data_IF_520103291383
#
_entry.id   IF_520103291383
#
_cell.length_a   1.000
_cell.length_b   1.000
_cell.length_c   1.000
_cell.angle_alpha   90.00
_cell.angle_beta   90.00
_cell.angle_gamma   90.00
#
_symmetry.space_group_name_H-M   'P 1'
#
loop_
_entity.id
_entity.type
_entity.pdbx_description
1 polymer ?
#
# COMPACT_ATOMS: atom_id res chain seq x y z
N UNK A 1 50.47 22.83 46.09
CA UNK A 1 51.39 21.48 44.92
C UNK A 1 50.97 22.47 44.01
N UNK A 2 51.62 22.81 42.68
CA UNK A 2 51.92 23.88 41.65
C UNK A 2 51.91 23.60 40.85
N UNK A 3 50.95 24.30 39.49
CA UNK A 3 50.93 24.59 38.03
C UNK A 3 51.60 23.45 37.22
N UNK A 4 51.05 22.92 36.11
CA UNK A 4 51.22 22.60 34.92
C UNK A 4 51.36 23.32 34.07
N UNK A 5 52.17 23.88 33.43
CA UNK A 5 51.76 24.83 31.85
C UNK A 5 51.55 23.90 30.46
N UNK A 6 51.03 24.63 29.96
CA UNK A 6 50.51 24.28 28.70
C UNK A 6 51.55 24.38 27.38
N UNK A 7 52.25 23.37 27.00
CA UNK A 7 53.41 22.75 26.10
C UNK A 7 52.44 23.28 24.27
N UNK A 8 53.56 24.35 23.75
CA UNK A 8 53.30 24.85 22.73
C UNK A 8 53.77 23.87 21.51
N UNK A 9 52.53 23.67 20.59
CA UNK A 9 52.86 22.85 19.07
C UNK A 9 53.51 24.11 18.45
N UNK A 10 54.46 24.35 17.14
CA UNK A 10 54.43 25.17 16.09
C UNK A 10 53.43 24.54 15.02
N UNK A 11 53.39 24.97 14.28
CA UNK A 11 52.68 24.70 12.97
C UNK A 11 53.48 23.86 12.32
N UNK A 12 53.02 22.57 12.06
CA UNK A 12 53.53 21.43 10.93
C UNK A 12 53.27 21.91 9.93
N UNK A 13 54.29 21.56 9.30
CA UNK A 13 54.00 22.57 7.06
C UNK A 13 53.16 20.90 6.84
N UNK A 14 52.12 21.25 5.81
CA UNK A 14 51.75 19.99 4.89
C UNK A 14 52.24 19.30 4.50
N UNK A 15 52.11 17.55 4.58
CA UNK A 15 52.67 16.29 4.48
C UNK A 15 53.01 16.96 2.81
N UNK A 16 54.01 16.31 2.48
CA UNK A 16 53.79 16.15 1.20
C UNK A 16 53.74 15.25 -0.42
N UNK A 17 52.99 16.14 -0.98
CA UNK A 17 52.28 15.43 -1.67
C UNK A 17 52.82 14.59 -2.54
N UNK A 18 52.54 13.00 -2.49
CA UNK A 18 53.21 12.22 -3.51
C UNK A 18 53.50 12.32 -4.79
N UNK A 19 54.18 12.81 -5.57
CA UNK A 19 54.14 13.05 -7.17
C UNK A 19 54.29 12.25 -7.81
N UNK A 20 53.31 11.34 -8.54
CA UNK A 20 53.36 10.21 -9.36
C UNK A 20 54.46 10.71 -10.65
N UNK A 21 55.21 9.57 -11.17
CA UNK A 21 56.09 9.52 -12.23
C UNK A 21 54.80 10.10 -13.28
N UNK A 22 55.20 10.76 -13.83
CA UNK A 22 54.26 12.37 -14.91
C UNK A 22 53.75 13.12 -14.70
N UNK A 23 53.55 13.40 -13.35
CA UNK A 23 53.00 14.99 -13.09
C UNK A 23 53.73 15.52 -13.83
N UNK A 24 53.06 17.01 -14.19
CA UNK A 24 53.97 18.09 -14.63
C UNK A 24 54.37 18.98 -13.60
N UNK A 25 55.78 19.20 -13.30
CA UNK A 25 56.63 20.34 -12.21
C UNK A 25 55.87 21.57 -12.47
N UNK A 26 55.15 21.89 -11.14
CA UNK A 26 54.47 23.13 -10.88
C UNK A 26 55.33 24.57 -11.63
N UNK A 27 56.41 24.78 -11.17
CA UNK A 27 57.61 25.29 -11.70
C UNK A 27 57.40 25.83 -13.51
N UNK A 28 57.42 24.71 -13.68
CA UNK A 28 57.50 24.84 -15.42
C UNK A 28 56.63 25.38 -16.04
N UNK A 29 55.50 25.94 -15.72
CA UNK A 29 54.62 26.80 -16.06
C UNK A 29 54.85 28.58 -16.74
N UNK A 30 55.49 29.09 -17.79
CA UNK A 30 55.46 30.11 -18.46
C UNK A 30 54.53 31.05 -17.42
N UNK A 31 54.94 32.17 -17.14
CA UNK A 31 54.53 33.51 -16.45
C UNK A 31 53.37 33.93 -17.04
N UNK A 32 52.97 33.59 -18.33
CA UNK A 32 51.97 34.33 -19.14
C UNK A 32 50.15 33.36 -18.87
N UNK A 33 50.57 32.31 -18.39
CA UNK A 33 49.56 31.48 -17.68
C UNK A 33 48.65 31.56 -16.55
N UNK A 34 49.54 31.83 -15.37
CA UNK A 34 49.06 32.43 -14.21
C UNK A 34 48.15 33.73 -14.19
N UNK A 35 48.54 34.32 -14.73
CA UNK A 35 47.77 35.53 -15.21
C UNK A 35 46.48 35.16 -15.96
N UNK A 36 45.98 34.35 -16.92
CA UNK A 36 45.12 34.41 -17.82
C UNK A 36 44.28 33.16 -16.53
N UNK A 37 44.61 32.49 -15.71
CA UNK A 37 43.99 32.18 -14.71
C UNK A 37 43.34 32.75 -13.44
N UNK A 38 44.08 34.01 -13.30
CA UNK A 38 43.65 34.74 -11.81
C UNK A 38 42.53 35.49 -12.65
N UNK A 39 42.57 36.15 -14.13
CA UNK A 39 41.44 36.94 -14.05
C UNK A 39 40.01 36.31 -14.57
N UNK A 40 40.37 34.93 -15.06
CA UNK A 40 39.13 33.70 -15.11
C UNK A 40 38.37 33.50 -13.49
N UNK A 41 39.31 33.53 -12.47
CA UNK A 41 38.48 32.94 -10.94
C UNK A 41 38.36 34.19 -10.58
N UNK A 42 38.42 35.40 -11.18
CA UNK A 42 38.01 36.91 -10.07
C UNK A 42 36.31 36.80 -11.20
N UNK A 43 36.32 36.15 -12.57
CA UNK A 43 35.04 36.23 -13.27
C UNK A 43 33.80 35.83 -12.66
N UNK A 44 34.52 34.92 -11.66
CA UNK A 44 33.61 33.45 -11.57
C UNK A 44 33.19 33.50 -10.09
N UNK A 45 33.54 34.46 -9.49
CA UNK A 45 33.23 34.77 -7.90
C UNK A 45 32.38 35.99 -7.60
N UNK A 46 31.34 36.36 -8.63
CA UNK A 46 30.26 37.33 -8.47
C UNK A 46 29.01 36.41 -8.59
N UNK A 47 28.67 35.64 -8.97
CA UNK A 47 27.17 34.74 -8.61
C UNK A 47 27.02 34.10 -7.53
N UNK A 48 26.93 35.07 -6.44
CA UNK A 48 26.88 34.60 -5.01
C UNK A 48 24.94 34.71 -5.05
N UNK A 49 23.99 33.70 -5.13
CA UNK A 49 23.00 33.60 -4.31
C UNK A 49 21.81 34.02 -5.87
N UNK A 50 21.24 33.04 -6.16
CA UNK A 50 19.88 32.82 -6.35
C UNK A 50 19.36 30.70 -5.43
N UNK A 51 18.91 31.14 -4.85
CA UNK A 51 18.35 29.89 -4.13
C UNK A 51 17.82 28.87 -5.35
N UNK A 52 17.82 27.80 -5.77
CA UNK A 52 17.18 27.13 -6.56
C UNK A 52 16.30 26.81 -5.91
N UNK A 53 14.80 26.49 -6.37
CA UNK A 53 14.15 25.84 -5.86
C UNK A 53 14.10 25.20 -4.87
N UNK A 54 13.22 24.97 -3.80
CA UNK A 54 14.10 24.09 -2.86
C UNK A 54 13.77 22.33 -3.30
N UNK A 55 15.29 21.61 -3.54
CA UNK A 55 14.62 20.14 -4.11
C UNK A 55 13.49 19.41 -2.95
N UNK A 56 12.57 19.29 -3.47
CA UNK A 56 11.25 18.79 -3.29
C UNK A 56 11.65 17.54 -2.38
N UNK A 57 11.60 17.02 -1.38
CA UNK A 57 11.57 16.17 -0.53
C UNK A 57 11.25 14.67 -1.57
N UNK A 58 11.90 13.66 -2.06
CA UNK A 58 11.35 13.10 -2.77
C UNK A 58 11.38 12.29 -1.47
N UNK A 59 8.95 11.77 -1.23
CA UNK A 59 8.91 11.12 -0.72
C UNK A 59 9.53 9.46 -1.20
N UNK A 60 9.51 8.80 -0.23
CA UNK A 60 9.81 6.76 -0.76
C UNK A 60 8.68 6.81 -1.69
N UNK A 61 9.41 6.36 -3.07
CA UNK A 61 8.03 5.83 -3.83
C UNK A 61 7.41 5.02 -3.24
N UNK A 62 5.81 5.84 -3.37
CA UNK A 62 5.04 5.08 -2.69
C UNK A 62 4.24 4.04 -3.35
N UNK A 63 4.38 2.51 -3.51
CA UNK A 63 4.02 1.67 -4.26
C UNK A 63 2.60 1.67 -4.81
N UNK A 64 2.00 2.21 -5.95
CA UNK A 64 0.42 2.46 -5.97
C UNK A 64 0.34 0.93 -6.88
N UNK A 65 0.68 -0.25 -6.00
CA UNK A 65 0.17 -1.54 -6.66
C UNK A 65 -0.95 -2.01 -5.83
N UNK A 66 -1.73 -3.27 -6.42
CA UNK A 66 -2.55 -4.10 -6.05
C UNK A 66 -1.84 -4.99 -4.83
N UNK A 67 -0.78 -5.16 -5.20
CA UNK A 67 0.25 -5.96 -3.98
C UNK A 67 0.91 -5.22 -3.50
N UNK A 68 1.20 -4.15 -3.27
CA UNK A 68 1.62 -3.18 -2.48
C UNK A 68 0.75 -3.06 -1.28
N UNK A 69 -0.35 -3.24 -1.31
CA UNK A 69 -1.50 -2.53 -0.52
C UNK A 69 -2.11 -4.31 0.13
N UNK A 70 -1.95 -5.10 -0.19
CA UNK A 70 -1.49 -6.41 -0.20
C UNK A 70 -1.27 -6.97 1.36
N UNK A 71 0.51 -6.57 0.98
CA UNK A 71 1.46 -6.72 1.73
C UNK A 71 1.12 -6.40 2.80
N UNK A 72 0.99 -5.06 3.22
CA UNK A 72 0.18 -4.24 4.23
C UNK A 72 -0.88 -4.81 5.48
N UNK A 73 -1.64 -5.81 4.51
CA UNK A 73 -3.10 -6.85 5.23
C UNK A 73 -2.43 -8.03 5.80
N UNK A 74 -1.62 -8.76 4.96
CA UNK A 74 -0.60 -9.84 5.68
C UNK A 74 -0.73 -9.69 7.29
N UNK A 75 -1.05 -11.00 7.69
CA UNK A 75 -1.26 -11.56 9.06
C UNK A 75 -2.21 -10.59 9.58
N UNK A 76 -2.80 -10.05 9.09
CA UNK A 76 -4.00 -9.03 9.20
C UNK A 76 -5.63 -9.70 9.30
N UNK A 77 -6.45 -9.53 10.23
CA UNK A 77 -8.05 -9.57 10.45
C UNK A 77 -8.45 -9.03 9.23
N UNK A 78 -9.15 -9.49 8.15
CA UNK A 78 -10.25 -8.93 7.25
C UNK A 78 -11.79 -9.37 6.85
N UNK A 79 -12.63 -8.32 6.64
CA UNK A 79 -13.75 -8.45 6.01
C UNK A 79 -13.32 -9.01 4.36
N UNK A 80 -13.85 -10.03 3.90
CA UNK A 80 -13.18 -10.22 2.15
C UNK A 80 -15.38 -10.43 1.90
N UNK A 81 -15.45 -9.36 0.76
CA UNK A 81 -16.90 -9.62 0.07
C UNK A 81 -16.84 -10.31 -0.96
N UNK A 82 -17.80 -10.96 -1.77
CA UNK A 82 -17.35 -11.65 -2.89
C UNK A 82 -18.75 -11.39 -3.30
N UNK A 83 -18.49 -11.35 -4.90
CA UNK A 83 -19.68 -11.39 -6.42
C UNK A 83 -20.44 -11.70 -5.73
N UNK A 84 -21.11 -12.80 -5.46
CA UNK A 84 -22.30 -13.48 -4.91
C UNK A 84 -22.89 -12.84 -3.45
N UNK A 85 -22.14 -12.04 -2.55
CA UNK A 85 -22.82 -10.95 -1.63
C UNK A 85 -22.01 -11.66 -0.69
N UNK A 86 -21.14 -12.46 -0.40
CA UNK A 86 -21.02 -13.29 0.84
C UNK A 86 -20.02 -13.00 1.55
N UNK A 87 -19.93 -12.45 2.51
CA UNK A 87 -18.77 -11.99 3.89
C UNK A 87 -18.06 -12.87 4.27
N UNK A 88 -16.46 -13.11 3.98
CA UNK A 88 -15.96 -13.90 4.75
C UNK A 88 -15.08 -13.09 5.85
N UNK A 89 -14.88 -13.44 7.00
CA UNK A 89 -14.14 -12.94 8.21
C UNK A 89 -12.72 -13.84 8.47
N UNK A 90 -11.73 -13.28 8.26
CA UNK A 90 -10.75 -14.57 8.20
C UNK A 90 -9.40 -13.55 8.78
N UNK A 91 -7.95 -14.18 8.76
CA UNK A 91 -6.76 -14.12 8.94
C UNK A 91 -5.95 -13.91 7.64
N UNK A 92 -5.43 -12.72 6.62
CA UNK A 92 -5.10 -13.34 5.63
C UNK A 92 -3.70 -13.66 5.95
N UNK A 93 -3.30 -14.72 5.40
CA UNK A 93 -1.91 -15.27 5.46
C UNK A 93 -1.01 -15.52 4.60
N UNK A 94 -1.41 -15.52 2.71
CA UNK A 94 -0.83 -15.34 1.71
C UNK A 94 -1.59 -14.72 0.75
N UNK A 95 -1.30 -14.10 -0.19
CA UNK A 95 -1.88 -13.87 -1.64
C UNK A 95 -0.77 -13.92 -2.78
N UNK A 96 -1.23 -13.40 -3.66
CA UNK A 96 -0.80 -13.48 -5.03
C UNK A 96 -0.83 -12.23 -5.95
N UNK A 97 -0.54 -12.08 -7.24
CA UNK A 97 -0.74 -10.52 -7.68
C UNK A 97 -1.77 -10.35 -8.69
N UNK A 98 -2.58 -11.52 -8.27
CA UNK A 98 -3.93 -11.47 -9.19
C UNK A 98 -5.35 -11.12 -7.64
N UNK A 99 -4.59 -11.74 -6.76
CA UNK A 99 -5.72 -11.18 -5.88
C UNK A 99 -5.95 -12.24 -4.99
N UNK A 100 -5.40 -13.55 -5.43
CA UNK A 100 -5.78 -14.80 -4.72
C UNK A 100 -5.66 -14.56 -3.48
N UNK A 101 -6.57 -15.07 -2.04
CA UNK A 101 -6.14 -15.13 -1.21
C UNK A 101 -6.24 -16.46 -0.28
N UNK A 102 -5.17 -16.73 0.42
CA UNK A 102 -5.47 -17.96 1.38
C UNK A 102 -5.63 -17.10 2.81
N UNK A 103 -6.96 -17.83 3.71
CA UNK A 103 -7.42 -16.95 4.93
C UNK A 103 -7.54 -17.81 5.52
N UNK A 104 -6.94 -18.10 6.71
CA UNK A 104 -7.23 -18.73 8.20
C UNK A 104 -8.11 -18.25 8.76
N UNK A 105 -8.57 -19.08 9.49
CA UNK A 105 -9.83 -18.96 10.73
C UNK A 105 -11.06 -18.36 10.54
N UNK A 106 -10.94 -18.54 8.75
CA UNK A 106 -12.25 -18.47 7.93
C UNK A 106 -13.69 -18.39 8.58
N UNK A 107 -14.28 -17.46 8.65
CA UNK A 107 -16.20 -17.36 9.35
C UNK A 107 -16.49 -16.56 8.06
N UNK A 108 -17.83 -17.47 7.48
CA UNK A 108 -18.85 -17.07 7.15
C UNK A 108 -19.86 -15.87 7.71
N UNK A 109 -20.00 -14.62 7.33
CA UNK A 109 -20.81 -13.77 8.36
C UNK A 109 -22.23 -13.47 7.39
N UNK A 110 -23.41 -14.30 7.78
CA UNK A 110 -24.70 -14.22 7.11
C UNK A 110 -25.38 -13.00 7.96
N UNK A 111 -26.17 -12.20 7.02
CA UNK A 111 -26.96 -11.13 7.87
C UNK A 111 -28.44 -11.24 7.09
N UNK A 112 -29.26 -11.29 7.85
CA UNK A 112 -30.87 -11.34 7.73
C UNK A 112 -31.67 -10.70 8.63
N UNK A 113 -32.85 -10.04 8.23
CA UNK A 113 -34.33 -9.59 8.81
C UNK A 113 -33.38 -8.93 10.31
N UNK A 114 -32.36 -8.67 10.69
CA UNK A 114 -31.86 -8.03 12.06
C UNK A 114 -31.09 -8.87 12.96
N UNK A 115 -30.51 -10.22 11.65
CA UNK A 115 -30.18 -11.11 12.80
C UNK A 115 -28.78 -11.51 12.25
N UNK A 116 -27.79 -11.32 12.57
CA UNK A 116 -26.33 -12.26 11.97
C UNK A 116 -25.86 -14.01 12.45
N UNK A 117 -25.37 -14.04 11.98
CA UNK A 117 -24.56 -15.44 12.32
C UNK A 117 -23.20 -15.69 11.52
N UNK A 118 -22.55 -16.51 12.08
CA UNK A 118 -20.86 -16.95 11.84
C UNK A 118 -20.99 -18.28 11.56
N UNK A 119 -20.81 -18.55 10.25
CA UNK A 119 -20.49 -20.24 10.09
C UNK A 119 -18.66 -20.49 9.50
N UNK A 120 -18.32 -21.25 10.83
CA UNK A 120 -16.72 -21.33 10.47
C UNK A 120 -16.35 -22.59 8.95
N UNK A 121 -15.21 -21.47 8.01
CA UNK A 121 -14.76 -22.35 7.06
C UNK A 121 -13.50 -22.69 7.67
N UNK A 122 -12.69 -22.60 8.32
CA UNK A 122 -11.20 -22.81 8.84
C UNK A 122 -10.76 -21.78 7.98
N UNK A 123 -9.75 -22.40 7.11
CA UNK A 123 -8.48 -22.55 6.05
C UNK A 123 -9.34 -22.11 4.79
N UNK A 124 -9.04 -21.41 4.05
CA UNK A 124 -10.47 -20.70 3.02
C UNK A 124 -9.34 -20.13 1.63
N UNK A 125 -9.60 -20.57 0.79
CA UNK A 125 -8.65 -19.62 -0.37
C UNK A 125 -9.96 -19.42 -1.54
N UNK A 126 -9.63 -17.98 -1.64
CA UNK A 126 -10.46 -17.10 -2.28
C UNK A 126 -9.71 -16.59 -3.53
N UNK A 127 -10.51 -17.26 -4.60
CA UNK A 127 -10.09 -16.45 -5.83
C UNK A 127 -10.28 -15.10 -6.27
N UNK A 128 -9.34 -14.56 -6.44
CA UNK A 128 -9.22 -12.85 -6.77
C UNK A 128 -10.21 -12.21 -7.31
N UNK A 129 -10.96 -13.19 -8.88
CA UNK A 129 -11.38 -12.79 -9.40
C UNK A 129 -13.03 -12.39 -9.00
N UNK A 130 -13.23 -13.35 -8.03
CA UNK A 130 -14.56 -13.20 -7.46
C UNK A 130 -14.28 -12.28 -5.64
N UNK A 131 -13.72 -11.72 -5.76
CA UNK A 131 -13.81 -10.38 -4.64
C UNK A 131 -13.92 -9.09 -5.28
N UNK A 132 -14.84 -8.73 -4.45
CA UNK A 132 -15.67 -7.63 -4.67
C UNK A 132 -14.95 -6.29 -3.89
N UNK A 133 -14.57 -6.54 -2.80
CA UNK A 133 -13.61 -5.50 -2.13
C UNK A 133 -13.44 -5.88 -0.71
N UNK A 134 -12.46 -5.65 -0.34
CA UNK A 134 -11.71 -6.21 0.86
C UNK A 134 -11.36 -5.50 1.81
N UNK A 135 -11.13 -5.55 2.92
CA UNK A 135 -10.90 -4.34 4.25
C UNK A 135 -10.30 -4.95 5.71
N UNK A 136 -9.11 -4.39 6.17
CA UNK A 136 -8.93 -4.56 7.85
C UNK A 136 -10.10 -4.34 8.74
N UNK A 137 -10.16 -5.01 9.30
CA UNK A 137 -11.03 -5.17 10.68
C UNK A 137 -10.36 -4.97 12.14
N UNK A 138 -10.29 -3.56 12.35
CA UNK A 138 -10.13 -3.01 13.93
C UNK A 138 -10.54 -3.95 14.76
N UNK A 139 -9.88 -4.62 15.29
CA UNK A 139 -9.66 -5.43 16.95
C UNK A 139 -10.42 -4.98 17.48
N UNK A 140 -9.85 -3.57 17.99
CA UNK A 140 -10.50 -2.91 18.96
C UNK A 140 -12.39 -2.80 18.88
N UNK A 141 -12.69 -3.00 17.72
CA UNK A 141 -13.72 -2.95 17.04
C UNK A 141 -14.72 -3.81 16.68
N UNK A 142 -13.94 -5.33 16.64
CA UNK A 142 -14.37 -6.06 16.07
C UNK A 142 -15.74 -6.67 16.77
N UNK A 143 -16.15 -6.66 18.21
CA UNK A 143 -17.24 -6.58 18.88
C UNK A 143 -18.79 -5.95 18.37
N UNK A 144 -18.20 -5.04 17.63
CA UNK A 144 -19.25 -3.92 17.50
C UNK A 144 -19.87 -4.56 16.20
N UNK A 145 -20.92 -4.91 16.95
CA UNK A 145 -22.25 -5.38 15.68
C UNK A 145 -22.98 -4.08 16.06
N UNK A 146 -23.41 -3.46 14.21
CA UNK A 146 -23.64 -2.36 14.20
C UNK A 146 -25.59 -2.99 13.69
N UNK A 147 -26.25 -1.92 14.34
CA UNK A 147 -27.53 -1.94 14.57
C UNK A 147 -28.10 -1.69 13.31
N UNK A 148 -29.12 -2.58 13.18
CA UNK A 148 -30.31 -3.20 14.06
C UNK A 148 -29.90 -5.03 14.63
N UNK A 149 -28.84 -5.27 13.93
CA UNK A 149 -28.15 -6.91 13.86
C UNK A 149 -27.62 -7.80 15.46
N UNK A 150 -28.34 -8.74 15.51
CA UNK A 150 -28.27 -9.18 16.48
C UNK A 150 -27.69 -10.80 16.20
N UNK A 151 -27.23 -11.51 17.14
CA UNK A 151 -26.55 -12.78 16.96
C UNK A 151 -27.75 -13.57 17.18
N UNK A 152 -27.71 -14.63 15.89
CA UNK A 152 -28.81 -15.52 16.03
C UNK A 152 -28.48 -17.01 15.99
N UNK A 153 -29.20 -18.21 16.24
CA UNK A 153 -29.08 -19.48 15.84
C UNK A 153 -28.65 -19.48 14.83
N UNK A 154 -27.52 -20.29 14.19
CA UNK A 154 -27.18 -20.63 12.80
C UNK A 154 -27.67 -21.14 12.13
N UNK A 155 -28.61 -22.05 12.05
CA UNK A 155 -29.92 -22.56 11.42
C UNK A 155 -31.08 -21.57 11.34
N UNK A 156 -31.58 -21.15 12.44
CA UNK A 156 -32.43 -19.87 11.90
C UNK A 156 -31.92 -19.07 10.68
N UNK A 157 -30.73 -18.66 11.29
CA UNK A 157 -30.42 -17.26 9.97
C UNK A 157 -29.95 -17.95 8.71
N UNK A 158 -29.25 -19.13 8.42
CA UNK A 158 -28.97 -19.86 7.15
C UNK A 158 -30.59 -19.90 6.51
N UNK A 159 -31.41 -20.51 7.54
CA UNK A 159 -32.60 -20.70 6.73
C UNK A 159 -33.67 -19.33 6.14
N UNK A 160 -33.33 -18.51 7.04
CA UNK A 160 -34.10 -16.88 6.58
C UNK A 160 -33.08 -16.52 5.44
N UNK A 161 -31.99 -16.54 5.40
CA UNK A 161 -30.88 -16.19 4.00
C UNK A 161 -31.04 -16.90 3.09
N UNK A 162 -31.25 -17.96 3.13
CA UNK A 162 -31.90 -19.19 1.86
C UNK A 162 -32.88 -18.71 1.29
N UNK A 163 -34.28 -18.62 2.16
CA UNK A 163 -35.34 -17.77 1.67
C UNK A 163 -35.40 -16.85 1.22
N UNK A 164 -34.66 -15.40 1.76
CA UNK A 164 -34.37 -14.23 1.26
C UNK A 164 -33.65 -14.45 -0.14
N UNK A 165 -32.44 -15.29 -0.48
CA UNK A 165 -32.04 -15.25 -1.11
C UNK A 165 -32.90 -16.11 -2.93
N UNK A 166 -33.81 -16.79 -2.50
CA UNK A 166 -34.24 -17.42 -3.19
C UNK A 166 -35.48 -16.51 -4.13
N UNK A 167 -36.27 -15.65 -2.79
CA UNK A 167 -37.15 -14.62 -2.91
C UNK A 167 -36.40 -12.99 -3.95
N UNK A 168 -35.07 -12.71 -3.66
CA UNK A 168 -34.89 -11.80 -4.34
C UNK A 168 -34.41 -12.52 -5.74
N UNK A 169 -33.97 -13.69 -6.18
CA UNK A 169 -33.66 -13.91 -7.77
C UNK A 169 -35.13 -14.14 -8.32
N UNK A 170 -35.71 -14.54 -7.65
CA UNK A 170 -37.67 -14.67 -8.24
C UNK A 170 -37.98 -13.04 -8.72
N UNK A 171 -38.02 -12.28 -7.75
CA UNK A 171 -38.08 -10.75 -7.82
C UNK A 171 -37.13 -10.04 -8.97
N UNK A 172 -36.27 -10.31 -8.72
CA UNK A 172 -35.05 -9.64 -10.14
C UNK A 172 -35.58 -10.43 -11.02
N UNK A 173 -35.61 -11.59 -11.38
CA UNK A 173 -35.99 -12.05 -12.92
C UNK A 173 -37.49 -11.45 -13.33
N UNK A 174 -38.30 -11.31 -12.29
CA UNK A 174 -39.42 -10.41 -12.76
C UNK A 174 -39.16 -9.05 -13.14
N UNK A 175 -38.24 -8.49 -12.68
CA UNK A 175 -38.27 -7.36 -12.33
C UNK A 175 -37.49 -7.19 -13.68
N UNK A 176 -36.55 -8.00 -14.00
CA UNK A 176 -36.01 -8.10 -15.54
C UNK A 176 -36.98 -8.28 -16.81
N UNK A 177 -37.70 -9.32 -16.52
CA UNK A 177 -38.18 -9.44 -17.68
C UNK A 177 -39.29 -8.21 -17.90
N UNK A 178 -39.68 -7.32 -16.89
CA UNK A 178 -40.93 -6.40 -16.86
C UNK A 178 -39.84 -5.06 -18.07
N UNK A 179 -38.83 -4.66 -17.06
CA UNK A 179 -37.87 -3.76 -17.93
C UNK A 179 -37.26 -3.96 -19.32
N UNK A 180 -36.75 -5.35 -19.30
CA UNK A 180 -36.85 -6.04 -20.88
C UNK A 180 -37.73 -5.51 -22.02
N UNK A 181 -38.90 -5.65 -21.31
CA UNK A 181 -40.28 -5.68 -22.59
C UNK A 181 -40.19 -4.46 -22.52
N UNK A 182 -39.77 -3.35 -21.68
CA UNK A 182 -39.10 -1.63 -22.33
C UNK A 182 -38.08 -1.00 -22.83
N UNK A 183 -37.51 -2.36 -23.40
CA UNK A 183 -36.39 -1.87 -24.23
C UNK A 183 -34.94 -1.78 -23.33
N UNK A 184 -35.06 -1.46 -21.99
CA UNK A 184 -33.99 -2.07 -20.82
C UNK A 184 -32.97 -3.15 -21.19
N UNK A 185 -31.81 -3.42 -21.29
CA UNK A 185 -30.68 -4.26 -21.25
C UNK A 185 -30.76 -4.40 -19.67
N UNK A 186 -29.88 -6.03 -19.36
CA UNK A 186 -29.76 -6.15 -17.68
C UNK A 186 -28.23 -5.92 -18.31
N UNK A 187 -27.17 -5.42 -17.42
CA UNK A 187 -25.55 -5.83 -16.91
C UNK A 187 -25.64 -7.32 -16.75
N UNK A 188 -26.31 -8.38 -16.42
CA UNK A 188 -26.54 -9.35 -16.18
C UNK A 188 -26.33 -10.36 -16.94
N UNK A 189 -25.96 -9.99 -18.33
CA UNK A 189 -25.15 -11.23 -19.48
C UNK A 189 -23.83 -11.57 -18.93
N UNK A 190 -23.41 -11.04 -18.26
CA UNK A 190 -22.41 -11.55 -17.96
C UNK A 190 -21.90 -12.81 -16.91
N UNK A 191 -22.56 -13.07 -15.99
CA UNK A 191 -22.89 -14.09 -14.98
C UNK A 191 -23.23 -15.31 -15.57
N UNK A 192 -23.81 -15.24 -16.20
CA UNK A 192 -24.12 -16.74 -16.99
C UNK A 192 -23.17 -17.73 -18.14
N UNK A 193 -22.29 -17.00 -18.07
CA UNK A 193 -20.94 -17.26 -19.11
C UNK A 193 -19.96 -17.16 -17.93
N UNK A 194 -19.44 -18.11 -16.81
CA UNK A 194 -18.16 -18.53 -16.83
C UNK A 194 -18.91 -19.97 -15.80
#
# INVERSE_FOLDING_TARGET
>A
MANRLPSTHAPGFPPAIPIRPGDPNPFDQPPQQHMMNSMMQQQTQQHQGSPGPPSVPQLPPQMFTTAAQLLDLTDKKLMVVLRDGRKLIGVLRSWDQFGNLVMQDTAERLFVQGLYADIERGLFLVRGENITLLGEIDLDKDDYVPEPYQLGPVEKVFALKKAEDVERKIADKRKHKRLAAEGFESEHAGEAIL
#
